data_IF_536694717486
#
_entry.id   IF_536694717486
#
_cell.length_a   1.000
_cell.length_b   1.000
_cell.length_c   1.000
_cell.angle_alpha   90.00
_cell.angle_beta   90.00
_cell.angle_gamma   90.00
#
_symmetry.space_group_name_H-M   'P 1'
#
loop_
_entity.id
_entity.type
_entity.pdbx_description
1 polymer ?
#
# COMPACT_ATOMS: atom_id res chain seq x y z
N UNK A 1 -38.07 -2.21 -66.17
CA UNK A 1 -37.94 -1.46 -65.24
C UNK A 1 -38.92 -1.36 -63.86
N UNK A 2 -38.87 -1.64 -62.54
CA UNK A 2 -39.68 -1.98 -61.53
C UNK A 2 -39.27 -3.16 -61.32
N UNK A 3 -39.09 -3.80 -60.32
CA UNK A 3 -38.92 -3.40 -58.46
C UNK A 3 -37.89 -4.48 -58.21
N UNK A 4 -36.40 -3.95 -58.22
CA UNK A 4 -35.59 -4.22 -57.23
C UNK A 4 -35.30 -4.02 -55.66
N UNK A 5 -36.68 -3.91 -55.30
CA UNK A 5 -36.98 -3.44 -54.08
C UNK A 5 -37.19 -4.12 -53.00
N UNK A 6 -37.52 -5.44 -52.82
CA UNK A 6 -37.99 -6.38 -52.22
C UNK A 6 -36.69 -7.12 -51.54
N UNK A 7 -35.14 -7.23 -51.96
CA UNK A 7 -34.39 -7.34 -51.39
C UNK A 7 -33.55 -6.79 -50.53
N UNK A 8 -33.55 -6.04 -50.00
CA UNK A 8 -32.69 -5.45 -48.70
C UNK A 8 -33.18 -5.00 -47.58
N UNK A 9 -34.46 -5.87 -47.42
CA UNK A 9 -35.33 -6.21 -46.02
C UNK A 9 -34.39 -7.45 -44.94
N UNK A 10 -34.06 -8.28 -45.55
CA UNK A 10 -33.79 -9.59 -44.71
C UNK A 10 -32.11 -9.04 -43.95
N UNK A 11 -31.61 -7.92 -44.00
CA UNK A 11 -30.16 -7.56 -43.34
C UNK A 11 -30.75 -6.74 -41.68
N UNK A 12 -32.00 -6.08 -41.45
CA UNK A 12 -32.03 -5.35 -40.48
C UNK A 12 -32.52 -6.38 -39.30
N UNK A 13 -32.87 -7.42 -39.17
CA UNK A 13 -33.59 -7.90 -37.98
C UNK A 13 -32.53 -8.78 -37.17
N UNK A 14 -31.50 -9.03 -37.12
CA UNK A 14 -30.47 -10.07 -36.49
C UNK A 14 -29.96 -8.84 -35.38
N UNK A 15 -30.35 -7.64 -34.92
CA UNK A 15 -30.07 -7.13 -33.85
C UNK A 15 -31.03 -8.05 -32.33
N UNK A 16 -30.40 -9.50 -32.53
CA UNK A 16 -30.28 -10.13 -31.24
C UNK A 16 -29.72 -8.94 -30.08
N UNK A 17 -30.24 -8.58 -29.53
CA UNK A 17 -29.61 -8.26 -27.94
C UNK A 17 -28.94 -9.60 -27.17
N UNK A 18 -27.93 -9.50 -27.56
CA UNK A 18 -26.96 -10.10 -27.13
C UNK A 18 -26.66 -10.14 -25.67
N UNK A 19 -27.05 -10.97 -24.77
CA UNK A 19 -27.19 -10.78 -23.41
C UNK A 19 -25.58 -10.79 -23.01
N UNK A 20 -25.13 -11.99 -24.23
CA UNK A 20 -23.38 -12.50 -24.06
C UNK A 20 -22.17 -10.78 -24.36
N UNK A 21 -22.77 -9.98 -24.69
CA UNK A 21 -22.21 -8.76 -24.79
C UNK A 21 -22.11 -8.03 -23.55
N UNK A 22 -23.13 -7.63 -22.84
CA UNK A 22 -23.73 -7.33 -22.16
C UNK A 22 -23.15 -7.92 -20.28
N UNK A 23 -22.93 -8.95 -20.52
CA UNK A 23 -22.40 -9.71 -19.60
C UNK A 23 -20.81 -9.31 -19.58
N UNK A 24 -19.88 -9.85 -20.84
CA UNK A 24 -18.85 -9.38 -21.23
C UNK A 24 -18.28 -7.86 -20.57
N UNK A 25 -19.61 -7.11 -20.96
CA UNK A 25 -18.88 -5.68 -20.30
C UNK A 25 -19.14 -5.47 -18.89
N UNK A 26 -20.29 -6.01 -18.30
CA UNK A 26 -20.20 -6.07 -16.85
C UNK A 26 -19.06 -6.61 -16.26
N UNK A 27 -18.55 -7.97 -16.62
CA UNK A 27 -17.42 -8.89 -16.18
C UNK A 27 -16.22 -7.58 -16.10
N UNK A 28 -15.70 -7.03 -17.06
CA UNK A 28 -14.39 -6.03 -17.42
C UNK A 28 -14.62 -5.16 -16.42
N UNK A 29 -16.21 -4.39 -16.63
CA UNK A 29 -16.09 -3.75 -14.93
C UNK A 29 -16.40 -3.80 -13.68
N UNK A 30 -16.53 -5.37 -13.32
CA UNK A 30 -16.43 -6.07 -12.22
C UNK A 30 -14.79 -6.14 -12.22
N UNK A 31 -13.93 -6.68 -13.25
CA UNK A 31 -12.25 -6.68 -13.18
C UNK A 31 -11.65 -5.21 -12.67
N UNK A 32 -12.18 -4.47 -13.62
CA UNK A 32 -11.53 -3.34 -13.13
C UNK A 32 -11.67 -2.58 -11.73
N UNK A 33 -13.10 -2.72 -11.57
CA UNK A 33 -13.05 -2.31 -9.32
C UNK A 33 -12.81 -2.92 -8.73
N UNK A 34 -12.52 -4.55 -8.99
CA UNK A 34 -11.58 -5.51 -8.49
C UNK A 34 -9.92 -5.14 -8.53
N UNK A 35 -9.29 -4.38 -9.41
CA UNK A 35 -8.39 -4.14 -9.82
C UNK A 35 -7.47 -3.09 -9.07
N UNK A 36 -8.44 -2.10 -9.19
CA UNK A 36 -8.64 -0.96 -8.27
C UNK A 36 -8.58 -1.07 -6.95
N UNK A 37 -9.64 -1.78 -6.56
CA UNK A 37 -9.95 -1.85 -4.75
C UNK A 37 -8.62 -3.12 -4.45
N UNK A 38 -7.85 -3.72 -4.79
CA UNK A 38 -6.68 -4.39 -4.58
C UNK A 38 -5.62 -3.30 -4.77
N UNK A 39 -5.45 -2.67 -5.83
CA UNK A 39 -4.17 -1.63 -5.45
C UNK A 39 -4.38 -0.34 -4.31
N UNK A 40 -5.70 -0.48 -3.80
CA UNK A 40 -5.94 0.29 -2.89
C UNK A 40 -5.96 -0.25 -1.46
N UNK A 41 -6.15 -1.46 -1.24
CA UNK A 41 -5.90 -2.44 -0.21
C UNK A 41 -4.12 -2.15 -0.67
N UNK A 42 -3.49 -2.61 -1.23
CA UNK A 42 -1.66 -2.61 -1.48
C UNK A 42 -1.16 -1.31 -0.91
N UNK A 43 -2.28 -0.22 -1.33
CA UNK A 43 -1.41 0.92 -0.39
C UNK A 43 -1.64 0.96 0.47
N UNK A 44 -2.66 0.99 1.04
CA UNK A 44 -3.51 1.18 2.54
C UNK A 44 -2.77 -0.36 3.27
N UNK A 45 -2.05 -1.26 2.75
CA UNK A 45 -1.42 -2.40 3.26
C UNK A 45 -0.08 -1.91 3.75
N UNK A 46 0.72 -1.38 2.67
CA UNK A 46 1.99 -0.63 2.88
C UNK A 46 2.08 0.18 4.09
N UNK A 47 0.91 1.33 3.69
CA UNK A 47 0.98 2.68 4.77
C UNK A 47 0.72 2.38 6.72
N UNK A 48 -0.08 0.65 6.40
CA UNK A 48 -0.40 0.33 7.55
C UNK A 48 0.29 -0.22 8.30
N UNK A 49 1.13 -1.30 7.66
CA UNK A 49 2.00 -2.09 8.39
C UNK A 49 3.54 -1.46 8.25
N UNK A 50 3.28 -0.20 7.85
CA UNK A 50 4.96 0.58 8.07
C UNK A 50 4.45 0.95 9.33
N UNK A 51 3.42 1.89 10.06
CA UNK A 51 2.69 2.18 11.15
C UNK A 51 2.74 1.23 12.01
N UNK A 52 2.66 -0.22 12.63
CA UNK A 52 3.13 -0.67 13.15
C UNK A 52 3.92 -1.49 13.18
N UNK A 53 5.12 -1.55 12.31
CA UNK A 53 6.11 -2.60 12.52
C UNK A 53 7.02 -2.20 13.50
N UNK A 54 7.33 -1.17 13.81
CA UNK A 54 7.78 -1.19 15.45
C UNK A 54 7.54 -1.81 16.67
N UNK A 55 6.28 -2.29 16.45
CA UNK A 55 5.62 -2.86 17.70
C UNK A 55 5.99 -4.43 17.51
N UNK A 56 6.79 -5.03 16.49
CA UNK A 56 6.93 -6.27 16.70
C UNK A 56 8.70 -6.44 17.28
N UNK A 57 8.82 -7.10 18.36
CA UNK A 57 10.34 -7.23 18.93
C UNK A 57 11.27 -7.84 18.36
N UNK A 58 10.50 -8.82 17.25
CA UNK A 58 11.85 -9.37 16.43
C UNK A 58 12.74 -8.22 14.93
N UNK A 59 11.68 -7.64 14.75
CA UNK A 59 12.26 -6.31 14.59
C UNK A 59 13.56 -5.82 15.19
N UNK A 60 13.27 -5.47 16.59
CA UNK A 60 14.49 -4.80 16.99
C UNK A 60 15.25 -5.13 17.36
N UNK A 61 15.70 -6.65 17.42
CA UNK A 61 16.60 -7.61 16.76
C UNK A 61 17.62 -7.42 15.67
N UNK A 62 16.93 -6.98 14.98
CA UNK A 62 17.77 -6.89 13.98
C UNK A 62 18.48 -5.57 13.35
N UNK A 63 18.00 -4.54 14.65
CA UNK A 63 18.97 -3.00 14.29
C UNK A 63 20.71 -3.71 14.34
N UNK A 64 21.22 -2.66 14.01
CA UNK A 64 22.82 -2.87 14.36
C UNK A 64 23.22 -1.59 14.60
N UNK A 65 24.36 -1.48 15.40
CA UNK A 65 25.12 -0.01 15.38
C UNK A 65 25.82 0.06 14.31
N UNK A 66 25.65 1.34 14.21
CA UNK A 66 26.00 2.02 12.47
C UNK A 66 24.97 1.38 11.82
N UNK A 67 23.98 1.01 11.52
CA UNK A 67 22.76 0.88 10.42
C UNK A 67 22.36 2.07 10.12
N UNK A 68 22.20 2.74 8.50
CA UNK A 68 21.63 3.73 7.94
C UNK A 68 20.26 4.13 8.86
N UNK A 69 20.14 5.76 9.00
CA UNK A 69 18.64 5.78 9.21
C UNK A 69 17.45 5.58 8.09
N UNK A 70 17.93 5.02 7.26
CA UNK A 70 16.80 4.51 6.19
C UNK A 70 16.54 3.22 6.21
N UNK A 71 17.74 2.22 6.06
CA UNK A 71 17.63 1.02 6.61
C UNK A 71 16.38 0.44 7.86
N UNK A 72 16.94 1.66 8.97
CA UNK A 72 15.99 1.41 10.13
C UNK A 72 14.71 1.95 9.69
N UNK A 73 14.51 2.93 9.27
CA UNK A 73 13.02 3.37 8.82
C UNK A 73 12.12 2.22 7.76
N UNK A 74 12.95 1.39 7.31
CA UNK A 74 12.31 -0.05 6.51
C UNK A 74 11.96 -0.85 7.23
N UNK A 75 12.98 -1.01 8.34
CA UNK A 75 12.83 -2.29 9.46
C UNK A 75 11.49 -1.88 10.18
N UNK A 76 11.73 -0.29 10.92
CA UNK A 76 10.80 -0.27 12.07
C UNK A 76 9.44 0.40 11.35
N UNK A 77 9.76 1.18 10.06
CA UNK A 77 8.55 1.88 9.67
C UNK A 77 8.56 3.40 10.02
N UNK A 78 7.83 4.52 9.67
CA UNK A 78 7.67 5.41 10.18
C UNK A 78 8.05 5.77 11.76
N UNK A 79 8.67 7.12 12.36
CA UNK A 79 8.49 6.90 13.24
C UNK A 79 7.38 8.18 13.55
N UNK A 80 6.86 8.27 14.71
CA UNK A 80 6.24 8.48 15.45
C UNK A 80 6.06 10.29 15.72
N UNK A 81 7.25 10.41 16.49
CA UNK A 81 8.45 11.62 16.53
C UNK A 81 9.81 11.47 15.96
N UNK A 82 10.27 12.79 15.94
CA UNK A 82 11.86 12.95 15.39
C UNK A 82 12.11 13.82 16.22
N UNK A 83 13.56 13.72 16.99
CA UNK A 83 14.25 15.25 17.45
C UNK A 83 15.27 15.21 17.54
N UNK A 84 15.70 16.09 16.67
CA UNK A 84 17.20 16.80 16.25
C UNK A 84 17.79 17.50 16.95
N UNK A 85 18.54 16.82 18.32
CA UNK A 85 19.54 17.73 19.02
C UNK A 85 20.83 17.33 18.84
N UNK A 86 21.43 17.20 19.98
CA UNK A 86 22.91 16.86 19.61
C UNK A 86 23.02 15.60 19.03
N UNK A 87 22.10 14.29 18.86
CA UNK A 87 21.78 13.32 18.93
C UNK A 87 20.61 13.11 18.22
N UNK A 88 20.05 12.45 16.63
CA UNK A 88 19.10 12.30 16.19
C UNK A 88 18.21 11.12 16.90
N UNK A 89 17.29 11.40 17.50
CA UNK A 89 16.49 10.67 17.92
C UNK A 89 14.61 10.58 17.64
N UNK A 90 14.59 8.79 17.13
CA UNK A 90 13.25 8.54 16.40
C UNK A 90 12.60 7.92 17.87
N UNK A 91 11.47 8.30 18.07
CA UNK A 91 10.58 7.71 18.84
C UNK A 91 9.04 7.32 18.47
N UNK A 92 9.14 5.43 18.84
CA UNK A 92 8.05 4.98 18.18
C UNK A 92 6.52 5.37 18.60
N UNK A 93 6.67 4.96 20.14
CA UNK A 93 5.41 5.00 20.89
C UNK A 93 5.07 6.63 20.64
N UNK A 94 3.38 6.12 20.61
CA UNK A 94 2.38 7.66 20.75
C UNK A 94 2.81 8.83 21.87
N UNK A 95 2.69 7.92 22.63
CA UNK A 95 2.78 8.84 23.93
C UNK A 95 4.24 9.26 24.88
N UNK A 96 5.16 7.65 25.06
CA UNK A 96 6.12 7.80 25.93
C UNK A 96 7.58 7.76 25.10
N UNK A 97 8.11 8.58 25.22
CA UNK A 97 9.45 8.60 24.90
C UNK A 97 10.81 7.58 25.11
N UNK A 98 10.48 6.41 26.30
CA UNK A 98 11.17 5.30 27.19
C UNK A 98 10.56 4.68 26.42
N UNK A 99 9.81 4.55 25.36
CA UNK A 99 8.92 3.07 25.97
C UNK A 99 9.29 2.34 24.26
N UNK A 100 9.96 3.31 23.16
CA UNK A 100 10.18 2.57 21.93
C UNK A 100 11.30 3.65 20.84
N UNK A 101 12.46 3.21 21.09
CA UNK A 101 13.06 4.84 20.53
C UNK A 101 14.63 3.96 19.79
N UNK A 102 15.17 4.98 18.32
CA UNK A 102 16.22 4.81 18.04
C UNK A 102 17.04 5.99 18.23
N UNK A 103 18.33 6.22 18.55
CA UNK A 103 19.28 7.06 18.27
C UNK A 103 20.11 7.36 17.50
N UNK A 104 20.53 8.12 16.95
CA UNK A 104 21.19 8.43 15.79
C UNK A 104 22.43 9.46 15.88
N UNK A 105 23.68 9.24 15.16
CA UNK A 105 24.77 10.28 15.17
C UNK A 105 25.10 10.24 13.79
N UNK A 106 25.36 10.90 13.42
CA UNK A 106 25.38 11.80 11.24
C UNK A 106 24.39 10.44 10.54
N UNK A 107 23.44 10.25 11.18
CA UNK A 107 22.56 9.24 10.33
C UNK A 107 22.40 7.56 10.53
N UNK A 108 23.36 7.51 11.84
CA UNK A 108 23.78 5.60 11.72
C UNK A 108 23.55 5.69 13.25
N UNK A 109 22.74 4.23 13.41
CA UNK A 109 22.23 4.01 14.93
C UNK A 109 23.58 3.91 15.86
N UNK A 110 23.07 5.15 17.21
CA UNK A 110 24.07 4.58 17.79
C UNK A 110 23.75 3.34 19.81
N UNK A 111 22.44 3.80 19.25
CA UNK A 111 21.65 2.65 19.86
C UNK A 111 20.00 2.73 20.46
N UNK A 112 19.45 1.76 20.42
CA UNK A 112 17.87 1.76 20.83
C UNK A 112 17.13 1.04 22.13
N UNK A 113 15.94 1.54 22.56
CA UNK A 113 15.65 0.56 22.95
C UNK A 113 14.13 -0.20 22.73
N UNK A 114 13.52 -1.32 22.74
CA UNK A 114 12.58 -2.07 22.13
C UNK A 114 11.58 -1.92 23.12
N UNK A 115 10.00 -1.81 22.43
CA UNK A 115 8.98 -1.83 23.24
C UNK A 115 9.28 -3.37 24.61
N UNK A 116 8.69 -3.07 25.74
CA UNK A 116 8.68 -3.96 26.21
C UNK A 116 7.18 -4.62 26.75
N UNK A 117 6.87 -5.86 26.50
CA UNK A 117 5.92 -6.15 26.73
C UNK A 117 4.87 -5.74 28.24
#
# INVERSE_FOLDING_TARGET
MKSLKTLIVAVASVLICNPVLADEKALKQRISDLENRVTALEQIMEETGSKNRWKDPILWQRIKKEMSSDDTRKLLGKPGRVEEQIFTTWYYHPTSKLHSYVWFDEGKVLGWEAPNE
#
